data_IF_194867997715
#
_entry.id   IF_194867997715
#
_cell.length_a   1.000
_cell.length_b   1.000
_cell.length_c   1.000
_cell.angle_alpha   90.00
_cell.angle_beta   90.00
_cell.angle_gamma   90.00
#
_symmetry.space_group_name_H-M   'P 1'
#
loop_
_entity.id
_entity.type
_entity.pdbx_description
1 polymer ?
#
# COMPACT_ATOMS: atom_id res chain seq x y z
N UNK A 1 20.80 -15.33 21.51
CA UNK A 1 22.16 -15.41 22.58
C UNK A 1 21.91 -14.71 23.87
N UNK A 2 21.84 -13.47 24.20
CA UNK A 2 21.40 -12.53 25.26
C UNK A 2 19.90 -12.12 25.31
N UNK A 3 19.09 -12.23 24.14
CA UNK A 3 18.07 -11.44 24.47
C UNK A 3 18.20 -9.63 24.39
N UNK A 4 19.38 -9.03 24.06
CA UNK A 4 19.92 -7.94 24.06
C UNK A 4 20.12 -7.79 22.47
N UNK A 5 20.05 -6.54 21.88
CA UNK A 5 20.14 -5.99 20.72
C UNK A 5 21.11 -4.66 20.51
N UNK A 6 22.38 -4.68 20.46
CA UNK A 6 23.25 -3.47 20.39
C UNK A 6 22.77 -2.57 19.28
N UNK A 7 22.01 -1.28 19.87
CA UNK A 7 21.71 -0.27 19.17
C UNK A 7 22.16 1.37 19.02
N UNK A 8 22.34 1.81 18.36
CA UNK A 8 21.91 3.40 18.91
C UNK A 8 20.74 3.57 18.38
N UNK A 9 20.87 4.80 19.36
CA UNK A 9 19.03 5.33 19.36
C UNK A 9 18.86 6.15 18.19
N UNK A 10 17.90 5.91 17.16
CA UNK A 10 17.64 6.73 16.37
C UNK A 10 17.18 7.83 16.58
N UNK A 11 17.42 9.31 16.08
CA UNK A 11 16.53 10.49 15.85
C UNK A 11 15.09 10.25 15.81
N UNK A 12 14.48 10.85 16.34
CA UNK A 12 12.85 10.95 16.07
C UNK A 12 12.31 11.81 14.96
N UNK A 13 11.39 11.76 14.03
CA UNK A 13 10.88 12.01 13.19
C UNK A 13 9.19 12.25 13.40
N UNK A 14 8.25 13.33 13.20
CA UNK A 14 7.19 13.53 13.03
C UNK A 14 6.64 13.46 11.68
N UNK A 15 5.93 12.43 11.25
CA UNK A 15 5.00 13.11 9.65
C UNK A 15 3.49 13.01 10.20
N UNK A 16 2.66 14.57 10.49
CA UNK A 16 1.56 14.74 10.62
C UNK A 16 0.72 15.57 9.06
N UNK A 17 -0.38 13.70 8.60
CA UNK A 17 -0.77 14.05 8.03
C UNK A 17 -2.43 14.76 8.61
N UNK A 18 -2.80 15.68 8.05
CA UNK A 18 -3.62 16.68 8.71
C UNK A 18 -4.85 16.92 7.86
N UNK A 19 -6.25 16.87 8.04
CA UNK A 19 -7.50 16.68 7.38
C UNK A 19 -8.35 15.81 7.18
N UNK A 20 -8.85 15.25 5.90
CA UNK A 20 -9.59 14.16 5.89
C UNK A 20 -9.09 13.48 4.27
N UNK A 21 -8.86 12.12 3.67
CA UNK A 21 -8.60 11.73 3.09
C UNK A 21 -9.63 11.90 1.68
N UNK A 22 -9.20 12.14 0.66
CA UNK A 22 -10.59 12.09 -0.58
C UNK A 22 -10.48 11.12 -1.09
N UNK A 23 -12.09 10.81 -1.82
CA UNK A 23 -12.59 9.84 -2.21
C UNK A 23 -11.62 8.48 -2.84
N UNK A 24 -12.12 7.37 -2.82
CA UNK A 24 -11.00 6.61 -3.36
C UNK A 24 -9.30 6.11 -3.04
N UNK A 25 -8.67 7.28 -2.34
CA UNK A 25 -7.34 7.73 -1.44
C UNK A 25 -7.46 6.19 -0.57
N UNK A 26 -6.34 4.96 -0.55
CA UNK A 26 -5.92 4.87 0.59
C UNK A 26 -4.76 5.13 1.31
N UNK A 27 -4.64 3.95 2.46
CA UNK A 27 -3.13 4.08 3.54
C UNK A 27 -1.83 4.26 2.40
N UNK A 28 -2.08 3.30 0.95
CA UNK A 28 -1.09 3.40 0.10
C UNK A 28 -0.88 4.20 -0.30
N UNK A 29 -1.24 5.36 -0.80
CA UNK A 29 -1.46 6.27 -1.77
C UNK A 29 -0.64 7.55 -0.45
N UNK A 30 -1.20 7.50 0.56
CA UNK A 30 -0.33 8.28 1.77
C UNK A 30 0.78 7.96 1.81
N UNK A 31 1.37 6.84 2.07
CA UNK A 31 2.72 6.56 1.97
C UNK A 31 3.35 6.73 0.58
N UNK A 32 3.18 6.18 0.08
CA UNK A 32 3.58 6.53 -1.15
C UNK A 32 4.11 7.88 -1.36
N UNK A 33 2.58 9.08 -1.39
CA UNK A 33 2.91 10.55 -1.28
C UNK A 33 3.62 10.98 -0.37
N UNK A 34 4.17 10.47 0.71
CA UNK A 34 5.25 10.41 1.89
C UNK A 34 6.40 10.66 1.60
N UNK A 35 6.19 9.07 0.95
CA UNK A 35 7.94 9.04 0.37
C UNK A 35 8.01 9.89 -0.69
N UNK A 36 7.58 9.97 -1.92
CA UNK A 36 7.85 11.09 -2.48
C UNK A 36 8.40 12.53 -2.48
N UNK A 37 7.74 13.17 -1.10
CA UNK A 37 7.98 14.26 -0.55
C UNK A 37 9.37 14.44 0.36
N UNK A 38 9.42 13.51 0.85
CA UNK A 38 10.67 13.44 1.88
C UNK A 38 11.61 12.70 0.85
N UNK A 39 11.22 12.16 0.28
CA UNK A 39 12.56 11.07 -0.57
C UNK A 39 12.76 9.45 0.22
N UNK A 40 13.27 8.66 -0.74
CA UNK A 40 13.72 7.85 -0.29
C UNK A 40 14.68 7.55 1.13
N UNK A 41 15.71 8.57 1.52
CA UNK A 41 16.73 8.51 2.14
C UNK A 41 16.58 9.90 2.80
N UNK A 42 15.11 10.12 3.19
CA UNK A 42 13.98 11.58 3.76
C UNK A 42 14.17 11.08 5.29
N UNK A 43 13.94 9.96 5.76
CA UNK A 43 14.10 9.34 7.48
C UNK A 43 15.22 8.96 7.57
N UNK A 44 16.46 8.68 6.77
CA UNK A 44 17.43 7.94 6.93
C UNK A 44 17.98 8.32 8.42
N UNK A 45 18.09 7.09 9.62
CA UNK A 45 18.41 7.30 10.78
C UNK A 45 17.93 8.13 12.14
N UNK A 46 16.25 7.93 11.12
CA UNK A 46 15.12 8.49 12.29
C UNK A 46 14.35 7.16 12.70
N UNK A 47 13.15 7.38 13.13
CA UNK A 47 12.25 6.32 13.75
C UNK A 47 10.92 7.61 13.36
N UNK A 48 9.79 7.15 12.40
CA UNK A 48 8.68 7.65 12.30
C UNK A 48 7.53 7.54 13.53
N UNK A 49 7.24 8.63 13.63
CA UNK A 49 5.82 8.58 14.44
C UNK A 49 5.10 9.49 13.33
N UNK A 50 4.10 8.76 12.55
CA UNK A 50 2.93 8.79 11.91
C UNK A 50 1.80 9.55 13.11
N UNK A 51 1.41 10.88 12.55
CA UNK A 51 0.64 11.48 13.34
C UNK A 51 -0.53 12.35 12.47
N UNK A 52 -1.51 12.86 13.27
CA UNK A 52 -2.66 13.58 12.26
C UNK A 52 -3.72 13.31 11.83
N UNK A 53 -5.16 14.20 12.02
CA UNK A 53 -6.16 13.24 11.70
C UNK A 53 -6.65 12.04 11.11
N UNK A 54 -5.88 12.05 9.47
CA UNK A 54 -6.25 11.17 8.57
C UNK A 54 -5.57 9.80 8.89
N UNK A 55 -4.43 9.52 10.44
CA UNK A 55 -4.05 8.89 10.50
C UNK A 55 -4.72 7.91 11.59
N UNK A 56 -5.42 9.28 12.37
CA UNK A 56 -6.30 8.57 13.78
C UNK A 56 -7.89 8.27 13.03
N UNK A 57 -7.96 8.41 11.63
CA UNK A 57 -9.10 7.64 11.15
C UNK A 57 -8.77 6.07 10.34
N UNK A 58 -7.82 6.03 10.28
CA UNK A 58 -7.14 4.82 9.99
C UNK A 58 -7.92 3.46 10.52
N UNK A 59 -7.80 2.83 9.96
CA UNK A 59 -8.03 1.24 10.59
C UNK A 59 -6.78 0.76 11.12
N UNK A 60 -6.66 -0.60 11.91
CA UNK A 60 -5.44 -1.11 12.07
C UNK A 60 -4.64 -1.76 10.88
N UNK A 61 -5.31 -1.81 9.68
CA UNK A 61 -4.64 -2.61 8.50
C UNK A 61 -4.45 -1.67 7.20
N UNK A 62 -4.49 -0.04 7.72
CA UNK A 62 -4.31 0.62 7.22
C UNK A 62 -2.85 1.17 7.69
N UNK A 63 -2.51 1.31 9.36
CA UNK A 63 -1.67 1.75 9.64
C UNK A 63 -0.48 1.04 9.81
N UNK A 64 -1.25 -0.27 9.39
CA UNK A 64 0.34 -1.24 9.32
C UNK A 64 0.82 -0.97 8.23
N UNK A 65 0.23 -0.76 6.80
CA UNK A 65 0.51 0.07 5.68
C UNK A 65 1.57 0.60 5.58
N UNK A 66 1.06 2.20 6.10
CA UNK A 66 1.92 2.94 6.71
C UNK A 66 3.46 2.32 7.32
N UNK A 67 3.35 1.72 8.45
CA UNK A 67 4.22 1.79 9.08
C UNK A 67 5.36 0.19 8.08
N UNK A 68 4.47 -0.50 7.49
CA UNK A 68 5.58 -1.43 6.56
C UNK A 68 6.18 -0.37 5.41
N UNK A 69 6.22 0.56 5.39
CA UNK A 69 6.62 1.01 4.27
C UNK A 69 7.74 1.93 4.46
N UNK A 70 7.72 2.18 5.67
CA UNK A 70 8.43 3.30 6.55
C UNK A 70 10.47 2.91 5.87
N UNK A 71 10.45 2.13 5.68
CA UNK A 71 11.60 1.99 5.30
C UNK A 71 11.72 1.78 3.88
N UNK A 72 10.91 2.44 2.99
CA UNK A 72 11.40 2.91 1.77
C UNK A 72 11.36 4.59 2.20
N UNK A 73 11.21 4.66 2.56
CA UNK A 73 12.10 6.37 3.16
C UNK A 73 13.11 6.20 3.71
N UNK A 74 13.73 5.10 4.33
CA UNK A 74 14.96 5.07 4.87
C UNK A 74 15.17 5.18 6.29
N UNK A 75 13.60 4.76 7.35
CA UNK A 75 13.92 5.00 8.37
C UNK A 75 14.00 3.69 8.81
N UNK A 76 14.33 3.67 10.37
CA UNK A 76 14.58 2.16 11.11
C UNK A 76 13.41 1.83 11.52
N UNK A 77 12.03 2.20 11.77
CA UNK A 77 10.97 2.18 12.01
C UNK A 77 10.01 3.04 12.08
N UNK A 78 8.23 2.82 11.94
CA UNK A 78 7.28 4.00 11.69
C UNK A 78 6.29 3.04 12.41
N UNK A 79 6.17 3.89 13.61
CA UNK A 79 4.99 4.06 14.40
C UNK A 79 3.40 4.63 14.51
N UNK A 80 2.69 4.48 14.72
CA UNK A 80 1.22 4.74 15.21
C UNK A 80 0.99 4.66 16.73
N UNK A 81 0.47 5.74 17.45
CA UNK A 81 0.26 6.07 18.63
C UNK A 81 -1.34 4.89 18.78
N UNK A 82 -0.73 3.87 19.95
CA UNK A 82 -1.78 3.10 20.17
C UNK A 82 -3.48 3.94 20.81
N UNK A 83 -4.52 3.75 20.32
CA UNK A 83 -5.96 4.26 20.48
C UNK A 83 -7.12 3.21 20.57
N UNK A 84 -7.90 3.49 20.81
CA UNK A 84 -9.25 2.85 20.79
C UNK A 84 -9.26 1.72 19.76
N UNK A 85 -8.93 2.24 18.21
CA UNK A 85 -8.99 1.27 17.62
C UNK A 85 -7.96 -0.15 17.64
N UNK A 86 -6.68 0.80 17.88
CA UNK A 86 -5.72 -0.36 18.29
C UNK A 86 -6.38 -1.40 19.34
N UNK A 87 -6.91 -0.70 20.32
CA UNK A 87 -7.13 -1.82 21.04
C UNK A 87 -8.70 -2.70 21.17
N UNK A 88 -9.40 -2.38 20.49
CA UNK A 88 -10.36 -3.15 19.58
C UNK A 88 -10.09 -4.04 18.80
N UNK A 89 -8.91 -3.61 17.67
CA UNK A 89 -8.19 -4.88 17.20
C UNK A 89 -7.76 -5.89 18.05
N UNK A 90 -7.39 -5.69 18.85
CA UNK A 90 -6.48 -6.91 19.95
C UNK A 90 -7.20 -7.20 20.62
N UNK A 91 -8.48 -6.45 21.65
CA UNK A 91 -9.50 -6.98 22.24
C UNK A 91 -9.45 -8.81 21.50
N UNK A 92 -10.15 -9.85 22.11
CA UNK A 92 -10.17 -11.16 21.88
C UNK A 92 -9.25 -11.78 20.75
N UNK A 93 -8.26 -11.36 20.59
CA UNK A 93 -7.12 -12.08 19.05
C UNK A 93 -6.41 -13.34 20.37
N UNK A 94 -5.77 -14.20 19.40
CA UNK A 94 -5.10 -15.27 20.69
C UNK A 94 -3.76 -14.90 21.19
N UNK A 95 -3.28 -14.79 22.46
CA UNK A 95 -1.96 -14.24 23.59
C UNK A 95 -2.32 -13.01 24.01
N UNK A 96 -3.45 -12.47 23.36
CA UNK A 96 -3.62 -10.41 24.32
C UNK A 96 -3.95 -11.59 25.91
N UNK A 97 -3.75 -10.57 26.43
CA UNK A 97 -4.29 -10.30 27.53
C UNK A 97 -6.15 -10.13 27.80
N UNK A 98 -6.60 -11.15 29.37
CA UNK A 98 -7.82 -11.33 29.26
C UNK A 98 -8.27 -10.97 30.50
N UNK A 99 -8.79 -10.33 30.91
CA UNK A 99 -10.23 -10.21 32.33
C UNK A 99 -9.17 -8.85 32.80
N UNK A 100 -8.81 -9.24 34.20
CA UNK A 100 -8.01 -8.30 34.65
C UNK A 100 -6.63 -7.55 34.28
N UNK A 101 -5.99 -8.90 33.31
CA UNK A 101 -5.44 -8.33 32.48
C UNK A 101 -5.38 -7.71 31.20
N UNK A 102 -6.12 -7.65 30.83
CA UNK A 102 -6.55 -6.67 30.21
C UNK A 102 -6.69 -5.58 30.20
N UNK A 103 -7.60 -4.83 31.64
CA UNK A 103 -7.69 -3.66 31.95
C UNK A 103 -6.65 -3.33 32.53
N UNK A 104 -5.42 -3.92 33.25
CA UNK A 104 -4.43 -3.45 33.24
C UNK A 104 -3.56 -2.99 31.95
N UNK A 105 -3.60 -3.76 31.38
CA UNK A 105 -2.89 -3.47 30.05
C UNK A 105 -2.99 -2.53 29.25
N UNK A 106 -4.48 -2.29 29.45
CA UNK A 106 -4.87 -1.11 28.58
C UNK A 106 -4.62 0.38 29.27
N UNK A 107 -4.73 0.34 30.37
CA UNK A 107 -4.40 1.46 31.53
C UNK A 107 -2.88 1.65 31.04
N UNK A 108 -2.35 0.95 30.87
CA UNK A 108 -0.66 0.97 30.19
C UNK A 108 -0.22 1.40 28.90
N UNK A 109 -1.17 1.11 28.19
CA UNK A 109 -1.20 0.88 26.28
C UNK A 109 -2.05 3.09 26.14
N UNK A 110 -2.62 3.10 26.79
CA UNK A 110 -3.34 4.38 26.69
C UNK A 110 -2.03 5.60 27.21
N UNK A 111 -1.01 4.91 27.91
CA UNK A 111 0.08 6.26 28.37
C UNK A 111 1.28 5.85 27.12
N UNK A 112 1.25 5.10 25.85
CA UNK A 112 2.07 4.88 25.15
C UNK A 112 1.87 5.90 23.85
N UNK A 113 1.45 7.37 24.11
CA UNK A 113 1.50 8.22 23.23
C UNK A 113 2.91 9.11 23.56
N UNK A 114 3.04 10.10 22.66
CA UNK A 114 4.07 11.45 22.62
C UNK A 114 3.39 12.55 23.45
N UNK A 115 4.26 12.85 24.32
CA UNK A 115 3.94 14.20 25.56
C UNK A 115 3.63 15.26 24.37
N UNK A 116 2.70 15.68 25.16
CA UNK A 116 2.39 16.97 24.39
C UNK A 116 3.43 18.20 24.01
N UNK A 117 4.64 18.29 24.37
CA UNK A 117 5.35 19.05 24.70
C UNK A 117 6.73 18.16 24.15
N UNK A 118 6.82 16.85 23.12
CA UNK A 118 7.54 16.28 22.93
C UNK A 118 7.76 17.02 21.88
N UNK A 119 9.32 17.05 21.92
CA UNK A 119 9.99 17.63 20.49
C UNK A 119 10.71 16.48 19.81
N UNK A 120 10.77 16.78 18.04
CA UNK A 120 11.28 15.79 17.33
C UNK A 120 12.27 16.11 17.20
N UNK A 121 13.30 15.72 16.37
CA UNK A 121 14.47 16.57 15.38
C UNK A 121 14.31 16.81 13.96
N UNK A 122 13.20 15.90 13.27
CA UNK A 122 12.23 16.62 11.92
C UNK A 122 10.80 16.83 12.34
N UNK A 123 9.85 17.34 11.44
CA UNK A 123 8.52 17.04 11.37
C UNK A 123 8.28 17.29 10.21
N UNK A 124 7.20 16.90 9.45
CA UNK A 124 6.55 17.02 8.22
C UNK A 124 5.21 17.39 8.60
N UNK A 125 4.82 17.91 7.78
CA UNK A 125 3.11 18.10 7.74
C UNK A 125 2.20 18.05 6.24
N UNK A 126 1.28 17.29 6.31
CA UNK A 126 0.77 16.85 4.86
C UNK A 126 -0.50 16.73 4.85
N UNK A 127 -0.97 18.47 4.08
CA UNK A 127 -2.52 17.85 4.01
C UNK A 127 -3.12 17.28 3.30
N UNK A 128 -3.72 16.36 3.86
CA UNK A 128 -4.58 14.85 3.49
C UNK A 128 -5.39 15.32 2.60
N UNK A 129 -5.88 16.05 2.54
CA UNK A 129 -7.00 16.88 0.89
C UNK A 129 -5.72 17.17 -0.65
N UNK A 130 -4.32 16.85 -0.30
CA UNK A 130 -3.99 17.06 -1.48
C UNK A 130 -3.65 15.65 -1.75
N UNK A 131 -3.73 14.71 -1.41
CA UNK A 131 -3.05 13.20 -1.42
C UNK A 131 -4.66 12.80 -2.49
N UNK A 132 -3.21 12.17 -3.70
CA UNK A 132 -4.34 11.48 -4.73
C UNK A 132 -3.63 10.23 -4.74
N UNK A 133 -4.79 9.55 -5.53
CA UNK A 133 -4.34 7.99 -5.76
C UNK A 133 -3.04 7.57 -6.70
N UNK A 134 -2.06 7.09 -6.17
CA UNK A 134 -0.83 7.48 -6.67
C UNK A 134 -0.13 6.11 -7.30
N UNK A 135 0.62 6.13 -8.03
CA UNK A 135 1.33 5.44 -8.85
C UNK A 135 2.67 5.85 -9.30
N UNK A 136 3.49 4.74 -9.11
CA UNK A 136 4.73 4.47 -9.06
C UNK A 136 5.21 4.78 -10.66
N UNK A 137 6.25 5.97 -11.11
CA UNK A 137 6.78 5.82 -12.53
C UNK A 137 8.15 5.20 -12.80
N UNK A 138 9.08 4.77 -11.56
CA UNK A 138 10.37 4.88 -12.19
C UNK A 138 10.77 3.17 -11.16
N UNK A 139 11.84 3.27 -10.59
CA UNK A 139 12.33 2.10 -10.09
C UNK A 139 12.31 2.08 -8.51
N UNK A 140 12.10 2.76 -7.80
CA UNK A 140 11.57 3.24 -6.06
C UNK A 140 10.55 3.29 -6.22
N UNK A 141 10.39 3.33 -4.64
CA UNK A 141 9.11 4.07 -4.54
C UNK A 141 9.10 5.68 -4.22
N UNK A 142 10.02 6.45 -4.11
CA UNK A 142 9.80 7.77 -4.22
C UNK A 142 9.59 8.38 -5.71
N UNK A 143 9.94 7.52 -6.65
CA UNK A 143 9.78 8.46 -7.97
C UNK A 143 8.28 7.87 -7.95
N UNK A 144 7.55 8.38 -8.01
CA UNK A 144 5.94 8.49 -7.77
C UNK A 144 4.92 9.74 -8.01
N UNK A 145 4.03 9.46 -8.57
CA UNK A 145 2.82 10.47 -9.29
C UNK A 145 1.69 10.11 -9.05
N UNK A 146 0.69 11.33 -8.93
CA UNK A 146 -0.74 10.89 -8.83
C UNK A 146 -1.20 10.25 -10.31
N UNK A 147 -1.75 9.51 -10.42
CA UNK A 147 -1.97 8.07 -11.36
C UNK A 147 -2.66 9.31 -12.91
N UNK A 148 -4.08 10.47 -12.68
CA UNK A 148 -3.98 11.19 -13.76
C UNK A 148 -2.69 12.15 -13.56
N UNK A 149 -1.56 12.39 -13.25
CA UNK A 149 -0.53 13.00 -13.33
C UNK A 149 -0.26 12.80 -14.66
N UNK A 150 1.30 13.42 -14.70
CA UNK A 150 2.58 13.24 -16.16
C UNK A 150 3.64 13.27 -15.30
N UNK A 151 4.74 12.39 -15.18
CA UNK A 151 6.22 12.18 -15.60
C UNK A 151 6.34 13.33 -15.13
N UNK A 152 7.57 13.35 -13.90
CA UNK A 152 8.27 15.21 -13.88
C UNK A 152 8.89 15.37 -15.49
N UNK A 153 8.68 16.40 -15.48
CA UNK A 153 9.79 16.74 -16.96
C UNK A 153 11.11 16.78 -16.15
N UNK A 154 11.49 17.07 -15.19
CA UNK A 154 12.90 17.36 -14.84
C UNK A 154 13.42 15.93 -14.35
N UNK A 155 12.95 14.57 -14.56
CA UNK A 155 13.35 13.29 -14.71
C UNK A 155 14.12 13.16 -16.00
N UNK A 156 14.91 13.91 -16.62
CA UNK A 156 15.51 13.80 -17.58
C UNK A 156 16.85 13.62 -17.86
N UNK A 157 17.53 13.68 -16.31
CA UNK A 157 18.99 13.76 -15.78
C UNK A 157 19.16 12.68 -15.16
N UNK A 158 20.38 12.11 -14.82
CA UNK A 158 21.06 11.46 -13.41
C UNK A 158 20.49 10.05 -13.69
N UNK A 159 20.35 9.71 -12.30
CA UNK A 159 19.83 8.76 -11.59
C UNK A 159 18.28 8.45 -12.11
N UNK A 160 17.14 9.76 -12.32
CA UNK A 160 15.95 9.68 -12.60
C UNK A 160 15.87 8.88 -14.31
N UNK A 161 17.19 9.43 -15.06
CA UNK A 161 17.25 8.90 -16.64
C UNK A 161 16.84 7.68 -16.39
N UNK A 162 17.90 7.28 -15.55
CA UNK A 162 18.36 5.52 -15.94
C UNK A 162 17.11 4.90 -15.29
N UNK A 163 16.44 5.38 -14.28
CA UNK A 163 15.24 4.65 -14.32
C UNK A 163 14.32 4.75 -15.49
N UNK A 164 13.83 5.46 -15.75
CA UNK A 164 13.11 5.78 -16.82
C UNK A 164 13.32 4.64 -17.87
N UNK A 165 14.25 4.99 -18.88
CA UNK A 165 15.14 3.98 -19.51
C UNK A 165 14.66 2.77 -19.14
N UNK A 166 15.02 2.47 -18.04
CA UNK A 166 14.57 0.71 -17.52
C UNK A 166 13.29 0.66 -17.71
N UNK A 167 12.42 1.32 -17.09
CA UNK A 167 11.01 1.65 -17.20
C UNK A 167 10.64 1.52 -18.92
N UNK A 168 11.05 2.09 -20.24
CA UNK A 168 10.51 2.70 -20.74
C UNK A 168 9.46 4.00 -20.88
N UNK A 169 9.75 4.87 -20.63
CA UNK A 169 8.79 5.93 -19.96
C UNK A 169 10.08 6.97 -20.29
N UNK A 170 8.97 8.19 -20.82
CA UNK A 170 9.44 9.38 -20.85
C UNK A 170 9.36 10.62 -20.34
N UNK A 171 10.00 11.45 -19.64
CA UNK A 171 9.74 12.86 -19.06
C UNK A 171 8.64 13.33 -19.33
N UNK A 172 7.67 14.19 -18.91
CA UNK A 172 6.52 14.79 -18.84
C UNK A 172 5.46 13.87 -19.69
N UNK A 173 5.49 12.57 -20.08
CA UNK A 173 4.55 11.57 -20.59
C UNK A 173 3.69 11.45 -19.28
N UNK A 174 2.32 11.14 -19.79
CA UNK A 174 1.57 11.02 -18.57
C UNK A 174 1.23 8.91 -18.42
N UNK A 175 0.88 8.30 -17.75
CA UNK A 175 0.51 6.84 -17.19
C UNK A 175 -0.19 6.24 -18.12
N UNK A 176 -1.77 7.20 -17.57
CA UNK A 176 -2.62 6.92 -18.19
C UNK A 176 -3.04 5.65 -19.52
N UNK A 177 -3.61 4.99 -19.79
CA UNK A 177 -3.78 4.59 -20.58
C UNK A 177 -2.52 3.43 -21.26
N UNK A 178 -1.60 3.33 -20.32
CA UNK A 178 0.00 2.62 -20.58
C UNK A 178 -1.11 1.26 -20.50
N UNK A 179 -0.71 0.16 -21.55
CA UNK A 179 -1.07 -0.82 -21.72
C UNK A 179 -0.50 -1.77 -19.99
N UNK A 180 -0.79 -2.70 -19.48
CA UNK A 180 -0.84 -3.28 -18.12
C UNK A 180 -0.36 -4.99 -18.73
N UNK A 181 0.58 -5.90 -18.43
CA UNK A 181 0.39 -7.36 -18.90
C UNK A 181 0.42 -8.36 -17.63
N UNK A 182 0.39 -7.62 -16.07
CA UNK A 182 0.41 -8.37 -15.10
C UNK A 182 -0.69 -7.27 -14.30
N UNK A 183 -1.32 -7.86 -13.18
CA UNK A 183 -1.76 -7.07 -12.09
C UNK A 183 -1.26 -8.17 -10.74
N UNK A 184 -0.22 -7.61 -9.64
CA UNK A 184 -0.57 -8.29 -8.51
C UNK A 184 -1.00 -7.40 -7.31
N UNK A 185 -1.62 -8.24 -6.74
CA UNK A 185 -2.08 -7.93 -5.58
C UNK A 185 -2.28 -9.19 -4.31
N UNK A 186 -1.23 -8.22 -3.72
CA UNK A 186 -0.43 -9.46 -2.79
C UNK A 186 1.02 -8.96 -2.43
N UNK A 187 1.32 -8.64 -0.95
CA UNK A 187 2.37 -8.30 -0.27
C UNK A 187 1.82 -8.52 1.35
N UNK A 188 2.79 -8.33 2.21
CA UNK A 188 3.06 -8.03 3.73
C UNK A 188 2.21 -6.41 3.40
N UNK A 189 2.48 -6.26 3.07
CA UNK A 189 1.83 -4.47 2.73
C UNK A 189 0.86 -3.99 2.20
N UNK A 190 -0.46 -4.92 1.26
CA UNK A 190 -1.86 -4.81 1.17
C UNK A 190 -1.91 -6.44 0.34
N UNK A 191 -2.65 -7.10 1.38
CA UNK A 191 -3.31 -8.28 1.28
C UNK A 191 -4.03 -8.88 2.44
N UNK A 192 -4.47 -7.63 3.22
CA UNK A 192 -5.42 -7.89 4.52
C UNK A 192 -7.07 -8.50 4.04
N UNK A 193 -8.04 -8.48 4.75
CA UNK A 193 -8.88 -8.81 4.21
C UNK A 193 -9.09 -7.25 3.78
N UNK A 194 -9.35 -6.58 4.48
CA UNK A 194 -9.87 -4.99 4.17
C UNK A 194 -9.28 -4.67 2.73
N UNK A 195 -8.15 -5.06 2.36
CA UNK A 195 -7.68 -4.63 0.91
C UNK A 195 -8.42 -5.55 -0.07
N UNK A 196 -8.40 -7.02 0.09
CA UNK A 196 -9.38 -7.62 -0.82
C UNK A 196 -10.97 -7.48 -0.89
N UNK A 197 -11.45 -7.22 0.19
CA UNK A 197 -12.73 -6.49 0.00
C UNK A 197 -12.85 -5.25 -1.03
N UNK A 198 -11.58 -4.66 -0.91
CA UNK A 198 -12.12 -3.38 -1.76
C UNK A 198 -11.52 -3.66 -3.45
N UNK A 199 -10.54 -4.87 -3.22
CA UNK A 199 -10.39 -5.46 -4.99
C UNK A 199 -11.71 -6.24 -5.06
N UNK A 200 -12.60 -7.15 -4.57
CA UNK A 200 -13.62 -7.98 -4.82
C UNK A 200 -14.47 -6.88 -5.34
N UNK A 201 -14.99 -5.57 -4.55
CA UNK A 201 -16.07 -4.70 -4.71
C UNK A 201 -15.60 -4.03 -6.43
N UNK A 202 -14.61 -3.55 -6.69
CA UNK A 202 -13.91 -3.58 -8.13
C UNK A 202 -14.23 -4.80 -9.08
N UNK A 203 -14.05 -5.74 -9.02
CA UNK A 203 -14.33 -7.07 -9.89
C UNK A 203 -15.25 -7.52 -9.60
N UNK A 204 -16.28 -7.36 -8.72
CA UNK A 204 -17.94 -8.00 -8.59
C UNK A 204 -18.36 -7.49 -10.17
N UNK A 205 -19.12 -8.79 -10.67
CA UNK A 205 -19.36 -8.38 -11.88
C UNK A 205 -19.02 -7.88 -13.31
N UNK A 206 -17.53 -7.76 -13.08
CA UNK A 206 -16.76 -7.44 -14.41
C UNK A 206 -16.18 -8.42 -14.49
N UNK A 207 -15.58 -8.63 -15.58
CA UNK A 207 -14.53 -9.52 -16.16
C UNK A 207 -12.58 -8.39 -16.38
N UNK A 208 -11.79 -9.33 -15.46
CA UNK A 208 -10.08 -8.60 -16.57
C UNK A 208 -9.92 -8.67 -17.48
N UNK A 209 -9.21 -7.91 -17.65
CA UNK A 209 -8.89 -7.88 -19.34
C UNK A 209 -8.16 -8.83 -20.05
N UNK A 210 -8.54 -9.30 -21.07
CA UNK A 210 -7.77 -10.72 -21.47
C UNK A 210 -6.62 -10.25 -21.98
N UNK A 211 -5.77 -9.33 -22.14
CA UNK A 211 -4.79 -9.47 -22.42
C UNK A 211 -3.88 -9.07 -21.13
N UNK A 212 -4.42 -9.23 -19.62
CA UNK A 212 -3.90 -8.99 -18.29
C UNK A 212 -3.69 -10.19 -17.65
N UNK A 213 -2.84 -11.22 -17.27
CA UNK A 213 -2.74 -11.82 -16.15
C UNK A 213 -2.59 -11.15 -14.62
N UNK A 214 -3.89 -11.44 -13.84
CA UNK A 214 -4.17 -10.73 -12.55
C UNK A 214 -3.41 -12.36 -11.45
N UNK A 215 -2.76 -11.82 -10.51
CA UNK A 215 -2.48 -12.82 -10.18
C UNK A 215 -2.72 -12.21 -8.46
N UNK A 216 -3.58 -12.74 -7.62
CA UNK A 216 -4.54 -12.20 -6.19
C UNK A 216 -4.14 -13.28 -4.96
N UNK A 217 -2.84 -13.06 -4.02
CA UNK A 217 -2.11 -13.43 -2.74
C UNK A 217 -2.87 -13.01 -1.71
N UNK A 218 -3.65 -14.11 -0.78
CA UNK A 218 -4.01 -13.31 0.81
C UNK A 218 -2.70 -13.41 1.02
N UNK A 219 -2.54 -12.55 2.62
CA UNK A 219 -1.40 -11.91 3.38
C UNK A 219 -1.21 -13.00 4.18
N UNK A 220 -2.15 -14.47 4.32
CA UNK A 220 -1.71 -15.23 5.56
C UNK A 220 -2.79 -15.84 5.44
N UNK A 221 -2.99 -17.40 5.94
CA UNK A 221 -3.58 -17.86 6.02
C UNK A 221 -4.87 -17.81 6.75
N UNK A 222 -5.24 -17.48 7.74
CA UNK A 222 -6.13 -16.51 8.35
C UNK A 222 -6.73 -15.49 7.64
N UNK A 223 -6.48 -14.70 6.79
CA UNK A 223 -6.97 -13.87 5.63
C UNK A 223 -7.53 -14.39 4.43
N UNK A 224 -6.74 -15.86 3.73
CA UNK A 224 -6.88 -16.87 3.08
C UNK A 224 -8.43 -16.94 3.67
N UNK A 225 -8.52 -18.20 4.45
CA UNK A 225 -9.96 -18.90 5.16
C UNK A 225 -10.77 -17.87 5.67
N UNK A 226 -10.79 -16.79 5.80
CA UNK A 226 -11.85 -15.60 6.31
C UNK A 226 -12.42 -14.64 4.74
N UNK A 227 -11.63 -14.71 3.62
CA UNK A 227 -12.12 -14.12 2.21
C UNK A 227 -12.93 -15.57 1.73
N UNK A 228 -12.05 -16.99 1.90
CA UNK A 228 -13.46 -17.77 1.22
C UNK A 228 -14.50 -18.20 1.86
N UNK A 229 -14.34 -17.90 3.53
CA UNK A 229 -15.89 -17.73 3.81
C UNK A 229 -17.06 -16.34 3.37
N UNK A 230 -15.90 -15.58 3.26
CA UNK A 230 -16.78 -14.14 2.69
C UNK A 230 -17.31 -14.16 1.40
N UNK A 231 -16.42 -15.48 0.47
CA UNK A 231 -16.71 -15.30 -0.87
C UNK A 231 -16.26 -14.60 -1.89
N UNK A 232 -15.32 -14.10 -1.28
CA UNK A 232 -14.37 -13.25 -2.19
C UNK A 232 -13.58 -13.55 -3.00
N UNK A 233 -12.98 -14.58 -2.90
CA UNK A 233 -12.56 -15.99 -3.85
C UNK A 233 -12.94 -16.60 -5.10
N UNK A 234 -14.18 -16.36 -5.19
CA UNK A 234 -15.38 -16.79 -6.32
C UNK A 234 -15.72 -15.75 -6.92
N UNK A 235 -15.63 -13.97 -6.62
CA UNK A 235 -15.77 -12.98 -6.79
C UNK A 235 -14.22 -12.63 -7.92
N UNK A 236 -13.19 -13.36 -7.03
CA UNK A 236 -11.77 -13.05 -7.90
C UNK A 236 -11.81 -14.34 -9.08
N UNK A 237 -12.52 -15.21 -8.81
CA UNK A 237 -12.40 -16.39 -9.97
C UNK A 237 -13.47 -16.09 -11.03
N UNK A 238 -14.38 -15.55 -10.27
CA UNK A 238 -15.26 -15.36 -11.84
C UNK A 238 -15.41 -14.03 -12.25
N UNK A 239 -14.00 -13.28 -11.96
CA UNK A 239 -13.31 -12.26 -12.75
C UNK A 239 -12.73 -12.28 -13.64
N UNK A 240 -11.94 -13.92 -13.37
CA UNK A 240 -11.02 -14.31 -14.46
C UNK A 240 -9.56 -14.46 -13.67
N UNK A 241 -9.17 -13.15 -12.39
CA UNK A 241 -7.90 -13.41 -11.70
C UNK A 241 -7.75 -14.56 -11.31
N UNK A 242 -6.51 -14.96 -11.04
CA UNK A 242 -5.79 -16.50 -10.26
C UNK A 242 -6.23 -16.20 -8.75
N UNK A 243 -6.49 -16.91 -8.13
CA UNK A 243 -6.86 -16.65 -6.50
C UNK A 243 -5.58 -17.91 -6.43
N UNK A 244 -4.39 -17.53 -5.10
CA UNK A 244 -3.54 -18.43 -5.02
C UNK A 244 -2.94 -18.95 -3.49
N UNK A 245 -2.30 -19.54 -3.09
CA UNK A 245 -2.03 -19.74 -1.98
C UNK A 245 -1.31 -18.64 -1.30
N UNK A 246 -1.27 -18.39 0.24
CA UNK A 246 -0.47 -17.03 0.72
C UNK A 246 0.65 -17.62 1.34
N UNK A 247 1.76 -16.36 0.54
CA UNK A 247 3.08 -16.32 0.48
C UNK A 247 3.25 -15.10 0.20
N UNK A 248 4.85 -14.99 -0.49
CA UNK A 248 5.35 -13.38 -0.68
C UNK A 248 5.51 -13.42 -2.26
N UNK A 249 5.38 -14.69 -3.36
CA UNK A 249 4.76 -14.70 -4.77
C UNK A 249 5.30 -13.70 -5.38
N UNK A 250 5.25 -13.06 -6.32
CA UNK A 250 5.58 -11.85 -7.16
C UNK A 250 5.95 -10.86 -6.66
N UNK A 251 6.09 -10.34 -5.05
CA UNK A 251 6.72 -9.70 -4.42
C UNK A 251 8.05 -9.57 -4.08
N UNK A 252 8.56 -10.83 -4.34
CA UNK A 252 10.19 -11.08 -4.66
C UNK A 252 10.46 -12.33 -5.67
N UNK A 253 9.64 -12.24 -6.76
CA UNK A 253 9.83 -12.88 -7.67
C UNK A 253 9.89 -14.04 -7.19
N UNK A 254 9.14 -14.80 -6.06
CA UNK A 254 9.23 -16.81 -5.81
C UNK A 254 8.12 -17.36 -6.46
N UNK A 255 8.18 -18.60 -6.18
CA UNK A 255 7.21 -19.68 -6.64
C UNK A 255 6.76 -19.59 -8.24
N UNK A 256 7.40 -19.07 -9.39
CA UNK A 256 7.66 -18.77 -10.77
C UNK A 256 6.63 -17.53 -10.92
N UNK A 257 6.15 -17.05 -10.04
CA UNK A 257 5.54 -15.69 -10.61
C UNK A 257 6.25 -14.58 -10.35
N UNK A 258 6.55 -14.82 -11.72
CA UNK A 258 7.42 -13.41 -12.19
C UNK A 258 7.27 -12.99 -13.55
N UNK A 259 7.39 -11.71 -14.08
CA UNK A 259 7.21 -10.88 -15.40
C UNK A 259 8.03 -10.76 -15.79
N UNK A 260 7.82 -10.91 -17.12
CA UNK A 260 9.15 -11.53 -18.19
C UNK A 260 9.71 -9.71 -18.35
N UNK A 261 11.08 -10.03 -18.71
CA UNK A 261 11.56 -8.53 -19.89
C UNK A 261 10.70 -7.45 -20.52
N UNK A 262 10.30 -6.49 -20.17
CA UNK A 262 9.94 -5.51 -21.02
C UNK A 262 8.29 -5.22 -20.25
N UNK A 263 7.46 -6.73 -19.60
CA UNK A 263 5.99 -6.31 -19.16
C UNK A 263 5.89 -5.11 -18.02
N UNK A 264 4.82 -4.85 -18.30
CA UNK A 264 4.36 -3.98 -17.26
C UNK A 264 3.82 -4.21 -15.93
N UNK A 265 4.32 -4.44 -15.06
CA UNK A 265 3.29 -5.04 -13.70
C UNK A 265 2.41 -3.64 -13.14
N UNK A 266 1.24 -3.76 -12.77
CA UNK A 266 0.80 -2.95 -11.56
C UNK A 266 0.89 -3.76 -10.33
N UNK A 267 1.53 -3.55 -8.65
CA UNK A 267 1.53 -4.22 -7.77
C UNK A 267 0.99 -3.50 -6.69
N UNK A 268 0.84 -4.34 -5.54
CA UNK A 268 0.47 -3.68 -4.22
C UNK A 268 1.72 -3.77 -3.21
N UNK A 269 2.74 -4.43 -4.13
CA UNK A 269 3.98 -4.42 -3.52
C UNK A 269 4.45 -3.26 -3.18
N UNK A 270 5.64 -3.54 -1.93
CA UNK A 270 6.22 -2.28 -1.67
C UNK A 270 7.52 -1.97 -1.78
N UNK A 271 7.95 -2.71 -3.07
CA UNK A 271 8.94 -2.39 -3.98
C UNK A 271 9.05 -2.67 -5.02
N UNK A 272 9.28 -1.84 -6.12
CA UNK A 272 9.74 -2.14 -7.56
C UNK A 272 11.48 -1.81 -7.87
N UNK A 273 12.18 -1.94 -7.00
CA UNK A 273 13.47 -1.87 -8.20
C UNK A 273 13.64 -3.01 -8.87
N UNK A 274 15.10 -2.36 -9.98
CA UNK A 274 14.93 -3.24 -11.14
C UNK A 274 15.01 -4.70 -10.68
N UNK A 275 14.86 -5.98 -11.29
CA UNK A 275 14.97 -7.05 -11.07
C UNK A 275 13.72 -7.49 -9.89
N UNK A 276 13.03 -7.17 -9.10
CA UNK A 276 12.50 -7.37 -7.79
C UNK A 276 11.30 -8.34 -8.43
N UNK A 277 10.41 -8.12 -9.56
CA UNK A 277 9.25 -9.20 -9.59
C UNK A 277 9.95 -9.58 -10.97
N UNK A 278 11.12 -9.61 -11.48
CA UNK A 278 11.70 -10.36 -12.28
C UNK A 278 12.38 -9.47 -13.07
N UNK A 279 13.66 -10.21 -13.72
CA UNK A 279 14.27 -9.79 -14.97
C UNK A 279 13.67 -8.97 -15.67
N UNK A 280 14.41 -7.53 -16.00
CA UNK A 280 13.82 -6.41 -16.52
C UNK A 280 12.50 -6.44 -16.58
N UNK A 281 11.43 -6.59 -15.86
CA UNK A 281 9.74 -6.51 -15.05
C UNK A 281 9.89 -4.94 -14.70
N UNK A 282 8.85 -4.44 -15.84
CA UNK A 282 8.54 -2.96 -15.48
C UNK A 282 7.67 -2.36 -14.48
N UNK A 283 7.81 -2.26 -12.88
CA UNK A 283 7.16 -2.40 -11.93
C UNK A 283 6.36 -1.33 -11.35
N UNK A 284 4.89 -0.46 -11.88
CA UNK A 284 4.13 0.00 -11.09
C UNK A 284 3.80 -0.05 -9.61
N UNK A 285 4.02 0.35 -8.49
CA UNK A 285 3.48 0.45 -7.49
C UNK A 285 1.97 1.20 -7.24
N UNK A 286 0.94 0.94 -7.03
CA UNK A 286 -0.38 1.28 -6.85
C UNK A 286 -1.63 0.78 -5.19
N UNK A 287 -1.83 0.94 -4.67
CA UNK A 287 -3.56 0.85 -4.11
C UNK A 287 -3.95 -0.64 -4.34
N UNK A 288 -4.48 -1.30 -3.60
CA UNK A 288 -5.40 -2.09 -3.92
C UNK A 288 -6.69 -1.73 -5.13
N UNK A 289 -7.15 -0.58 -4.66
CA UNK A 289 -8.02 0.06 -5.26
C UNK A 289 -7.61 0.09 -6.83
N UNK A 290 -6.36 0.82 -7.16
CA UNK A 290 -5.71 1.14 -8.10
C UNK A 290 -5.64 -0.18 -9.14
N UNK A 291 -4.96 -1.08 -8.60
CA UNK A 291 -4.43 -1.98 -9.42
C UNK A 291 -6.15 -3.11 -10.03
N UNK A 292 -7.12 -3.29 -8.85
CA UNK A 292 -7.90 -3.38 -9.31
C UNK A 292 -8.75 -2.60 -10.77
N UNK A 293 -8.53 -1.78 -10.66
CA UNK A 293 -8.99 -1.04 -11.77
C UNK A 293 -7.92 -1.14 -13.39
N UNK A 294 -6.67 -1.01 -13.04
CA UNK A 294 -6.26 -1.63 -13.95
C UNK A 294 -5.85 -3.23 -14.10
N UNK A 295 -7.06 -4.31 -13.29
CA UNK A 295 -6.38 -5.53 -13.82
C UNK A 295 -8.22 -5.41 -14.50
N UNK A 296 -9.28 -4.90 -14.44
CA UNK A 296 -10.41 -4.26 -15.20
C UNK A 296 -9.84 -4.44 -16.35
N UNK A 297 -9.21 -3.17 -16.80
CA UNK A 297 -9.38 -2.29 -17.89
C UNK A 297 -8.11 -2.93 -18.80
N UNK A 298 -7.11 -3.41 -17.96
CA UNK A 298 -5.94 -3.44 -19.36
C UNK A 298 -4.91 -2.61 -19.11
N UNK A 299 -5.51 -1.53 -18.46
CA UNK A 299 -4.33 -0.30 -18.59
C UNK A 299 -4.26 0.28 -17.30
N UNK A 300 -3.03 1.00 -16.84
CA UNK A 300 -2.99 2.02 -16.29
C UNK A 300 -4.59 3.15 -16.59
N UNK A 301 -5.16 3.11 -15.30
CA UNK A 301 -6.32 3.94 -15.33
C UNK A 301 -6.50 4.87 -13.90
N UNK A 302 -7.38 5.70 -13.89
CA UNK A 302 -7.63 6.52 -12.61
C UNK A 302 -8.52 5.61 -12.05
N UNK A 303 -8.53 5.36 -10.73
CA UNK A 303 -9.57 4.47 -9.99
C UNK A 303 -10.75 5.22 -9.41
N UNK A 304 -10.82 6.69 -9.93
CA UNK A 304 -12.21 7.02 -9.94
C UNK A 304 -13.30 6.94 -10.88
N UNK A 305 -13.01 6.15 -11.74
CA UNK A 305 -13.79 5.51 -13.32
C UNK A 305 -14.61 4.66 -12.64
N UNK A 306 -14.65 4.13 -11.23
CA UNK A 306 -15.09 2.87 -10.49
C UNK A 306 -15.82 3.42 -9.61
N UNK A 307 -15.93 4.92 -9.21
CA UNK A 307 -16.36 5.65 -7.50
C UNK A 307 -18.12 5.26 -7.90
N UNK A 308 -18.92 5.18 -9.40
CA UNK A 308 -19.84 4.86 -9.50
C UNK A 308 -20.49 3.37 -9.34
N UNK A 309 -20.37 2.77 -8.15
CA UNK A 309 -21.01 1.22 -7.92
C UNK A 309 -22.06 1.80 -6.73
N UNK A 310 -22.75 2.48 -6.87
CA UNK A 310 -24.12 2.27 -6.69
C UNK A 310 -24.90 1.23 -6.39
N UNK A 311 -24.93 0.25 -5.67
CA UNK A 311 -25.95 -1.33 -5.82
C UNK A 311 -27.25 -0.69 -6.32
N UNK A 312 -27.71 -0.76 -7.78
CA UNK A 312 -29.42 -0.81 -7.99
C UNK A 312 -29.50 -2.59 -7.31
N UNK A 313 -30.38 -2.47 -6.54
CA UNK A 313 -31.18 -3.52 -5.95
C UNK A 313 -32.33 -3.47 -4.80
N UNK A 314 -32.96 -2.56 -4.88
CA UNK A 314 -34.52 -2.57 -4.62
C UNK A 314 -35.55 -1.19 -5.25
N UNK A 315 -35.88 -1.86 -6.09
CA UNK A 315 -37.10 -1.44 -6.97
C UNK A 315 -37.62 -2.26 -7.77
N UNK A 316 -38.63 -2.42 -7.57
CA UNK A 316 -40.09 -3.33 -8.40
C UNK A 316 -39.74 -4.62 -8.79
N UNK A 317 -40.18 -5.53 -7.94
CA UNK A 317 -41.47 -6.63 -8.71
C UNK A 317 -41.90 -6.84 -6.58
#
# INVERSE_FOLDING_TARGET
ATQCLLQRRPRNMRITVDGALGPGVSAKDVILHIIGEIGVDGASGHVIEYAGAAVAAMDMEARMTLCNMSIEAGARAGMVAPDDTTFAYLRGRPRCPQGADWEASLKRWRQLHSDADAQFHREVVIDAGRIRPSITYGTNPGMVMPVAGTIPADAAQGTQRQALDYMGLEPGTALLDRAVDIVFIGSCTNARISDLRVVAGVLEGRRVAASTRVVIVPGSEAVRQQAEAEGLHEIFLAAGAEWRLPGCSMCIAMNGDQAQPGQYAVSTSNRNFEGRQGTGARTLLASPRTAAVCAVTGRVSDPDRFLDTSAPGASDA
#
